data_IF_371016651154
#
_entry.id   IF_371016651154
#
_cell.length_a   1.000
_cell.length_b   1.000
_cell.length_c   1.000
_cell.angle_alpha   90.00
_cell.angle_beta   90.00
_cell.angle_gamma   90.00
#
_symmetry.space_group_name_H-M   'P 1'
#
loop_
_entity.id
_entity.type
_entity.pdbx_description
1 polymer ?
#
# COMPACT_ATOMS: atom_id res chain seq x y z
N UNK A 1 15.95 4.27 -5.72
CA UNK A 1 15.12 3.56 -7.24
C UNK A 1 15.11 4.71 -7.87
N UNK A 2 14.69 4.96 -9.17
CA UNK A 2 13.85 6.16 -9.72
C UNK A 2 12.67 5.49 -10.00
N UNK A 3 11.79 5.71 -9.92
CA UNK A 3 10.18 5.98 -10.37
C UNK A 3 9.86 5.98 -11.54
N UNK A 4 8.99 5.43 -12.39
CA UNK A 4 9.09 5.49 -13.51
C UNK A 4 7.33 6.07 -13.82
N UNK A 5 6.68 6.77 -13.83
CA UNK A 5 5.23 7.10 -14.16
C UNK A 5 4.72 6.21 -14.78
N UNK A 6 3.14 5.82 -14.52
CA UNK A 6 2.84 5.01 -15.11
C UNK A 6 0.79 4.92 -15.91
N UNK A 7 0.71 4.88 -16.77
CA UNK A 7 -1.07 4.89 -16.67
C UNK A 7 -1.83 3.48 -17.26
N UNK A 8 -3.05 3.36 -15.82
CA UNK A 8 -3.33 2.24 -16.63
C UNK A 8 -4.90 2.52 -16.18
N UNK A 9 -5.72 2.09 -16.68
CA UNK A 9 -7.12 1.95 -16.53
C UNK A 9 -7.35 3.98 -16.09
N UNK A 10 -7.15 4.77 -17.14
CA UNK A 10 -7.22 6.18 -16.65
C UNK A 10 -6.55 6.75 -15.54
N UNK A 11 -5.90 5.81 -14.54
CA UNK A 11 -5.08 6.40 -13.54
C UNK A 11 -3.60 6.64 -13.66
N UNK A 12 -3.33 7.38 -13.57
CA UNK A 12 -1.72 7.84 -13.67
C UNK A 12 -0.72 7.55 -12.56
N UNK A 13 -0.29 6.46 -12.38
CA UNK A 13 0.79 6.07 -11.36
C UNK A 13 2.22 6.37 -11.08
N UNK A 14 2.04 6.25 -9.59
CA UNK A 14 3.59 7.23 -9.92
C UNK A 14 5.06 6.48 -10.42
N UNK A 15 4.66 4.88 -10.47
CA UNK A 15 5.89 3.89 -10.48
C UNK A 15 4.97 2.85 -11.79
N UNK A 16 5.52 1.97 -12.23
CA UNK A 16 5.59 1.15 -12.57
C UNK A 16 4.76 -0.27 -12.21
N UNK A 17 5.58 -0.59 -11.18
CA UNK A 17 5.39 -1.69 -10.65
C UNK A 17 4.08 -1.57 -9.99
N UNK A 18 3.39 -0.23 -9.48
CA UNK A 18 2.11 0.20 -8.85
C UNK A 18 0.82 -0.12 -10.17
N UNK A 19 1.14 0.55 -11.23
CA UNK A 19 0.70 0.23 -12.36
C UNK A 19 0.13 -1.65 -12.55
N UNK A 20 1.06 -1.85 -12.22
CA UNK A 20 1.29 -3.62 -12.61
C UNK A 20 0.24 -4.17 -11.85
N UNK A 21 0.25 -3.91 -10.10
CA UNK A 21 -0.51 -4.21 -8.87
C UNK A 21 -2.23 -3.48 -9.29
N UNK A 22 -1.94 -2.98 -9.61
CA UNK A 22 -3.50 -2.35 -10.03
C UNK A 22 -4.33 -3.42 -10.93
N UNK A 23 -3.33 -3.51 -12.08
CA UNK A 23 -3.86 -4.46 -13.19
C UNK A 23 -4.09 -5.75 -12.36
N UNK A 24 -2.93 -6.13 -11.49
CA UNK A 24 -3.21 -7.81 -10.96
C UNK A 24 -4.36 -7.74 -10.10
N UNK A 25 -4.55 -6.64 -9.47
CA UNK A 25 -6.30 -6.52 -8.69
C UNK A 25 -7.52 -6.87 -9.37
N UNK A 26 -7.41 -5.99 -10.52
CA UNK A 26 -8.53 -6.08 -11.64
C UNK A 26 -8.33 -7.68 -11.95
N UNK A 27 -7.09 -8.35 -12.59
CA UNK A 27 -7.46 -9.77 -12.66
C UNK A 27 -8.33 -10.82 -12.07
N UNK A 28 -7.51 -10.60 -10.48
CA UNK A 28 -8.45 -11.10 -9.50
C UNK A 28 -9.73 -10.85 -9.26
N UNK A 29 -10.19 -9.68 -9.46
CA UNK A 29 -11.49 -9.58 -9.51
C UNK A 29 -11.34 -8.54 -7.77
N UNK A 30 -10.30 -7.86 -7.48
CA UNK A 30 -10.27 -7.43 -6.15
C UNK A 30 -10.75 -5.89 -6.46
N UNK A 31 -11.88 -5.25 -6.01
CA UNK A 31 -11.89 -3.46 -5.73
C UNK A 31 -10.39 -2.46 -5.46
N UNK A 32 -9.96 -1.33 -6.03
CA UNK A 32 -9.02 -0.73 -5.73
C UNK A 32 -9.78 0.66 -5.83
N UNK A 33 -8.92 0.98 -4.92
CA UNK A 33 -8.64 3.41 -5.37
C UNK A 33 -7.48 3.29 -4.84
N UNK A 34 -7.20 3.88 -5.74
CA UNK A 34 -5.11 4.70 -5.51
C UNK A 34 -5.17 5.65 -4.89
N UNK A 35 -4.62 5.85 -3.63
CA UNK A 35 -4.14 6.85 -3.30
C UNK A 35 -5.62 7.77 -2.24
N UNK A 36 -6.42 6.51 -1.72
CA UNK A 36 -7.53 6.71 -1.64
C UNK A 36 -7.79 8.18 -0.52
N UNK A 37 -7.04 8.23 0.49
CA UNK A 37 -7.03 9.08 2.06
C UNK A 37 -5.40 9.43 1.95
N UNK A 38 -5.87 10.22 2.83
CA UNK A 38 -4.58 11.00 3.98
C UNK A 38 -4.52 10.53 5.03
N UNK A 39 -3.45 9.84 6.00
CA UNK A 39 -3.44 9.38 7.42
C UNK A 39 -2.47 10.21 8.10
N UNK A 40 -2.95 11.01 8.66
CA UNK A 40 -2.49 12.02 10.22
C UNK A 40 -1.27 10.68 11.04
N UNK A 41 -0.19 11.26 11.10
CA UNK A 41 0.89 10.88 11.93
C UNK A 41 1.27 11.61 12.68
N UNK A 42 2.35 10.86 13.64
CA UNK A 42 3.11 11.84 14.63
C UNK A 42 4.54 11.37 14.51
N UNK A 43 5.53 12.12 14.66
CA UNK A 43 5.93 13.16 15.65
C UNK A 43 5.19 14.72 15.16
N UNK A 44 5.15 14.94 14.15
CA UNK A 44 4.54 16.36 13.69
C UNK A 44 3.29 15.99 13.16
N UNK A 45 2.12 17.01 12.73
CA UNK A 45 1.18 16.50 12.10
C UNK A 45 1.60 16.13 10.61
N UNK A 46 1.38 14.61 10.11
CA UNK A 46 1.91 14.19 8.83
C UNK A 46 0.94 13.93 8.64
N UNK A 47 0.55 13.48 7.22
CA UNK A 47 -0.25 12.66 6.91
C UNK A 47 0.75 11.50 5.75
N UNK A 48 -0.17 10.21 6.34
CA UNK A 48 0.36 8.74 5.33
C UNK A 48 -0.45 8.54 4.43
N UNK A 49 -0.23 8.58 3.51
CA UNK A 49 -1.28 7.91 2.03
C UNK A 49 -0.71 6.54 1.93
N UNK A 50 -1.79 5.93 1.86
CA UNK A 50 -1.32 4.57 1.21
C UNK A 50 -1.17 4.28 -0.05
N UNK A 51 -1.00 3.79 -1.26
CA UNK A 51 -1.31 3.77 -2.07
C UNK A 51 -2.57 2.88 -2.66
N UNK A 52 -3.12 1.98 -1.91
CA UNK A 52 -3.79 1.25 -2.31
C UNK A 52 -5.17 1.34 -0.99
N UNK A 53 -6.39 1.01 -1.63
CA UNK A 53 -7.26 1.04 -0.68
C UNK A 53 -8.02 -0.54 -1.27
N UNK A 54 -8.13 -1.85 -0.80
CA UNK A 54 -8.75 -2.79 -2.01
C UNK A 54 -10.21 -3.57 -0.74
N UNK A 55 -10.77 -4.18 -1.25
CA UNK A 55 -12.00 -4.63 -1.16
C UNK A 55 -12.23 -5.77 -1.27
N UNK A 56 -12.15 -7.13 -0.59
CA UNK A 56 -12.32 -8.07 -1.53
C UNK A 56 -13.88 -8.33 -1.43
N UNK A 57 -13.98 -9.88 -1.99
CA UNK A 57 -15.43 -10.37 -2.58
C UNK A 57 -16.51 -9.89 -1.61
N UNK A 58 -15.32 -10.65 0.27
CA UNK A 58 -16.03 -10.75 0.97
C UNK A 58 -16.34 -9.95 1.69
N UNK A 59 -16.56 -8.73 1.26
CA UNK A 59 -16.59 -6.95 1.72
C UNK A 59 -15.29 -7.10 2.90
N UNK A 60 -14.40 -7.57 2.89
CA UNK A 60 -12.92 -6.78 3.74
C UNK A 60 -12.28 -6.04 3.38
N UNK A 61 -12.29 -4.98 4.13
CA UNK A 61 -11.00 -3.57 3.35
C UNK A 61 -9.91 -3.94 4.01
N UNK A 62 -8.79 -3.56 3.38
CA UNK A 62 -7.34 -2.96 4.16
C UNK A 62 -6.40 -2.16 2.80
N UNK A 63 -5.79 -1.49 3.37
CA UNK A 63 -4.76 -0.86 2.93
C UNK A 63 -3.76 -1.39 2.56
N UNK A 64 -2.98 -0.93 1.23
CA UNK A 64 -1.69 -1.48 0.70
C UNK A 64 -1.01 -0.67 0.57
N UNK A 65 0.54 -0.95 0.87
CA UNK A 65 1.79 -0.24 0.32
C UNK A 65 2.29 -1.26 -0.38
N UNK A 66 2.88 -0.16 -1.65
CA UNK A 66 3.76 -1.43 -2.54
C UNK A 66 4.76 -0.75 -2.35
N UNK A 67 6.12 -1.43 -2.11
CA UNK A 67 7.51 -1.06 -2.06
C UNK A 67 7.91 -2.05 -2.58
N UNK A 68 9.42 -1.02 -3.40
CA UNK A 68 10.33 -1.94 -3.74
C UNK A 68 11.31 -2.78 -3.37
N UNK A 69 11.76 -2.06 -1.78
CA UNK A 69 12.03 -2.63 -1.22
C UNK A 69 12.25 -2.03 0.13
N UNK A 70 12.31 -2.65 1.68
CA UNK A 70 11.43 -2.18 2.63
C UNK A 70 13.00 -1.35 3.60
N UNK A 71 12.40 -0.39 4.05
CA UNK A 71 14.47 0.20 4.77
C UNK A 71 13.86 0.91 5.89
N UNK A 72 14.73 1.01 6.38
CA UNK A 72 14.51 1.10 8.26
C UNK A 72 13.78 2.26 8.15
N UNK A 73 13.80 3.44 7.67
CA UNK A 73 13.02 4.75 8.04
C UNK A 73 11.31 4.27 7.82
N UNK A 74 11.18 3.26 6.69
CA UNK A 74 9.81 3.01 6.70
C UNK A 74 9.29 2.26 7.71
N UNK A 75 10.01 1.32 8.40
CA UNK A 75 9.74 0.89 9.31
C UNK A 75 9.10 1.94 10.31
N UNK A 76 10.04 2.30 10.96
CA UNK A 76 9.88 3.38 11.87
C UNK A 76 8.79 4.09 11.74
N UNK A 77 8.67 4.81 10.66
CA UNK A 77 7.46 5.10 10.10
C UNK A 77 6.06 4.41 10.00
N UNK A 78 6.12 3.41 9.90
CA UNK A 78 4.83 2.50 9.68
C UNK A 78 4.80 1.97 11.37
N UNK A 79 5.44 1.65 12.24
CA UNK A 79 5.52 1.50 13.81
C UNK A 79 4.88 2.59 14.27
N UNK A 80 4.94 3.94 14.04
CA UNK A 80 4.20 4.98 14.69
C UNK A 80 2.64 5.07 14.17
N UNK A 81 2.81 4.53 13.02
CA UNK A 81 1.01 4.74 12.20
C UNK A 81 0.53 3.62 12.95
N UNK A 82 0.99 2.45 12.88
CA UNK A 82 0.43 1.45 13.80
C UNK A 82 -0.07 1.61 15.41
N UNK A 83 0.59 2.33 15.72
CA UNK A 83 0.94 2.44 17.31
C UNK A 83 -0.62 3.88 17.66
N UNK A 84 -0.39 4.99 16.56
CA UNK A 84 -1.66 5.96 17.19
C UNK A 84 -2.86 5.41 15.83
N UNK A 85 -2.56 4.90 15.06
CA UNK A 85 -4.21 3.99 14.72
C UNK A 85 -4.04 2.68 14.34
N UNK A 86 -3.96 1.63 15.52
CA UNK A 86 -4.47 0.69 15.75
C UNK A 86 -5.47 0.02 14.71
N UNK A 87 -6.35 0.23 14.39
CA UNK A 87 -7.42 -0.51 13.66
C UNK A 87 -7.51 -0.35 12.59
N UNK A 88 -6.14 0.62 12.00
CA UNK A 88 -5.92 0.49 10.86
C UNK A 88 -4.99 -0.74 10.26
N UNK A 89 -5.88 -1.47 9.45
CA UNK A 89 -4.98 -2.57 8.22
C UNK A 89 -4.02 -2.55 7.53
N UNK A 90 -3.35 -2.45 7.58
CA UNK A 90 -2.18 -2.08 6.38
C UNK A 90 -1.38 -3.18 6.03
N UNK A 91 -1.49 -3.66 4.73
CA UNK A 91 -0.73 -4.54 4.57
C UNK A 91 0.86 -4.60 3.49
N UNK A 92 1.62 -4.53 3.24
CA UNK A 92 2.60 -4.72 2.59
C UNK A 92 2.76 -5.47 1.31
N UNK A 93 2.89 -5.27 -0.06
CA UNK A 93 3.49 -5.90 -1.16
C UNK A 93 4.65 -5.24 -1.61
N UNK A 94 5.69 -6.29 -1.38
CA UNK A 94 7.03 -5.84 -1.88
C UNK A 94 7.67 -7.17 -3.16
N UNK A 95 8.02 -6.13 -4.15
CA UNK A 95 8.66 -6.76 -5.37
C UNK A 95 9.83 -7.32 -4.97
N UNK A 96 10.27 -8.66 -4.68
CA UNK A 96 11.38 -9.24 -5.02
C UNK A 96 11.46 -9.98 -6.36
N UNK A 97 12.69 -9.01 -6.95
CA UNK A 97 13.00 -9.65 -8.02
C UNK A 97 11.53 -9.40 -9.45
N UNK A 98 11.34 -10.63 -9.89
CA UNK A 98 10.51 -10.26 -10.24
C UNK A 98 8.95 -11.43 -9.39
N UNK A 99 9.02 -11.19 -8.21
CA UNK A 99 7.97 -12.07 -7.26
C UNK A 99 7.61 -11.25 -6.51
N UNK A 100 5.84 -10.90 -6.11
CA UNK A 100 5.16 -10.02 -4.97
C UNK A 100 5.39 -10.81 -3.99
N UNK A 101 5.58 -10.43 -2.58
CA UNK A 101 5.47 -10.64 -1.36
C UNK A 101 4.80 -10.21 -0.82
N UNK A 102 3.80 -10.13 -0.21
CA UNK A 102 2.84 -9.74 1.10
C UNK A 102 3.41 -10.28 2.42
N UNK A 103 3.17 -8.77 3.02
CA UNK A 103 3.39 -8.76 4.46
C UNK A 103 2.74 -7.87 5.01
N UNK A 104 1.98 -8.15 6.04
CA UNK A 104 0.76 -7.63 6.79
C UNK A 104 1.62 -6.59 8.03
N UNK A 105 1.30 -5.58 8.13
CA UNK A 105 1.35 -4.61 9.57
C UNK A 105 1.06 -5.01 10.80
N UNK A 106 -0.68 -5.37 10.71
CA UNK A 106 -1.61 -6.05 11.51
C UNK A 106 -0.61 -7.20 12.30
N UNK A 107 -0.71 -7.03 14.08
CA UNK A 107 -0.06 -7.95 14.50
C UNK A 107 -0.66 -9.00 14.52
N UNK A 108 -0.48 -10.29 13.66
CA UNK A 108 -1.17 -11.38 13.88
C UNK A 108 -1.60 -12.41 15.34
N UNK A 109 -0.39 -11.97 16.46
CA UNK A 109 -1.02 -12.65 17.70
C UNK A 109 -1.79 -14.22 17.39
#
# INVERSE_FOLDING_TARGET
>A
MRSIKSTYNKTRFASKFEAELAKKFDELGIKWEYEPCRIPWQPAVRYYKPDFKVTLLNGEEFYIEAKGYFDPSMRSKMAQIREQHPDLDIRFVFMLEDKVISRSTKNPT
#
